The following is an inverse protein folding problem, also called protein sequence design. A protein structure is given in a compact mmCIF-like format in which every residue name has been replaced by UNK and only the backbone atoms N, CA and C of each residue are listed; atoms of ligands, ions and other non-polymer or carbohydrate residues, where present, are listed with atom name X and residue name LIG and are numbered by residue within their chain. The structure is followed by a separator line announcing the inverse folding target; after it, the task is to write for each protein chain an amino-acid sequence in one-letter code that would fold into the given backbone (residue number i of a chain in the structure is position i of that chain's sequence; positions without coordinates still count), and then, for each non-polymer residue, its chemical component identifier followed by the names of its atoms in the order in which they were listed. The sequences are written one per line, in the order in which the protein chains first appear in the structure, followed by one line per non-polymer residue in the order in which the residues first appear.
data_IF_469171152348
#
_entry.id   IF_469171152348
#
_cell.length_a   1.000
_cell.length_b   1.000
_cell.length_c   1.000
_cell.angle_alpha   90.00
_cell.angle_beta   90.00
_cell.angle_gamma   90.00
#
_symmetry.space_group_name_H-M   'P 1'
#
loop_
_entity.id
_entity.type
_entity.pdbx_description
1 polymer ?
#
# COMPACT_ATOMS: atom_id res chain seq x y z
N UNK A 1 15.93 9.98 -4.42
CA UNK A 1 14.75 9.69 -3.08
C UNK A 1 13.17 9.22 -4.32
N UNK A 2 13.19 9.87 -5.13
CA UNK A 2 11.75 9.73 -5.86
C UNK A 2 11.78 9.18 -7.33
N UNK A 3 12.84 8.27 -7.40
CA UNK A 3 13.35 7.15 -8.50
C UNK A 3 12.84 5.90 -7.24
N UNK A 4 13.08 6.08 -6.32
CA UNK A 4 13.06 4.38 -5.28
C UNK A 4 11.53 4.44 -5.18
N UNK A 5 11.01 5.35 -4.48
CA UNK A 5 9.27 5.30 -5.14
C UNK A 5 8.73 4.99 -5.83
N UNK A 6 9.05 5.52 -7.31
CA UNK A 6 8.75 5.31 -8.79
C UNK A 6 8.75 3.73 -9.24
N UNK A 7 9.91 3.21 -8.69
CA UNK A 7 10.07 1.66 -9.13
C UNK A 7 9.50 0.97 -8.03
N UNK A 8 8.97 1.04 -6.79
CA UNK A 8 8.15 0.56 -5.76
C UNK A 8 6.41 0.50 -6.29
N UNK A 9 6.79 1.50 -7.08
CA UNK A 9 4.62 1.46 -8.03
C UNK A 9 5.05 0.88 -8.84
N UNK A 10 6.03 0.95 -9.51
CA UNK A 10 5.73 -0.07 -10.92
C UNK A 10 6.14 -1.64 -10.27
N UNK A 11 6.95 -1.71 -9.56
CA UNK A 11 6.97 -3.40 -9.16
C UNK A 11 5.54 -3.72 -8.61
N UNK A 12 4.52 -3.14 -7.58
CA UNK A 12 3.43 -2.93 -7.47
C UNK A 12 2.52 -3.46 -8.47
N UNK A 13 2.71 -2.26 -9.41
CA UNK A 13 1.75 -1.92 -10.48
C UNK A 13 1.59 -3.16 -11.18
N UNK A 14 2.95 -4.00 -10.96
CA UNK A 14 3.53 -4.79 -12.13
C UNK A 14 2.78 -6.37 -11.53
N UNK A 15 2.94 -6.74 -10.47
CA UNK A 15 2.53 -8.22 -9.57
C UNK A 15 1.16 -7.68 -9.88
N UNK A 16 0.44 -6.46 -9.15
CA UNK A 16 -1.20 -6.49 -9.79
C UNK A 16 -1.81 -6.91 -10.63
N UNK A 17 -0.73 -6.66 -11.94
CA UNK A 17 -1.21 -6.81 -13.74
C UNK A 17 -0.89 -8.40 -13.81
N UNK A 18 -0.22 -9.11 -13.17
CA UNK A 18 -0.24 -10.44 -13.33
C UNK A 18 -1.04 -11.41 -12.75
N UNK A 19 -1.70 -10.78 -11.61
CA UNK A 19 -2.77 -11.00 -10.84
C UNK A 19 -3.99 -10.94 -11.98
N UNK A 20 -4.28 -9.76 -12.09
CA UNK A 20 -5.48 -10.09 -12.87
C UNK A 20 -5.12 -10.44 -14.01
N UNK A 21 -4.06 -10.90 -14.88
CA UNK A 21 -4.22 -11.52 -15.66
C UNK A 21 -4.22 -13.08 -15.30
N UNK A 22 -4.00 -14.04 -14.52
CA UNK A 22 -4.47 -14.78 -14.06
C UNK A 22 -5.69 -14.97 -13.63
N UNK A 23 -6.19 -14.44 -13.09
CA UNK A 23 -7.53 -14.17 -13.07
C UNK A 23 -8.60 -14.16 -14.36
N UNK A 24 -8.49 -13.50 -15.30
CA UNK A 24 -8.78 -13.44 -17.03
C UNK A 24 -8.61 -14.80 -17.24
N UNK A 25 -7.47 -15.08 -16.92
CA UNK A 25 -6.90 -16.47 -17.93
C UNK A 25 -7.68 -17.92 -17.08
N UNK A 26 -8.29 -17.66 -16.41
CA UNK A 26 -8.89 -18.62 -15.32
C UNK A 26 -10.85 -18.56 -15.49
N UNK A 27 -10.90 -17.45 -16.48
CA UNK A 27 -12.21 -16.86 -17.03
C UNK A 27 -12.38 -17.26 -18.17
N UNK A 28 -11.43 -18.20 -18.91
CA UNK A 28 -11.14 -17.85 -20.79
C UNK A 28 -10.90 -16.67 -21.33
N UNK A 29 -10.55 -15.45 -20.87
CA UNK A 29 -10.26 -14.33 -21.39
C UNK A 29 -8.78 -13.91 -21.76
N UNK A 30 -8.53 -13.94 -22.64
CA UNK A 30 -7.14 -14.12 -23.33
C UNK A 30 -7.03 -12.69 -24.09
N UNK A 31 -7.76 -11.29 -23.72
CA UNK A 31 -7.38 -10.05 -24.58
C UNK A 31 -6.35 -9.22 -24.45
N UNK A 32 -5.69 -9.63 -23.16
CA UNK A 32 -4.12 -9.17 -22.91
C UNK A 32 -3.27 -9.36 -23.47
N UNK A 33 -3.24 -10.75 -24.07
CA UNK A 33 -2.46 -11.79 -24.97
C UNK A 33 -2.65 -11.61 -26.89
N UNK A 34 -2.13 -10.53 -27.00
CA UNK A 34 -3.22 -10.03 -28.63
C UNK A 34 -3.19 -11.18 -29.64
N UNK A 35 -1.65 -11.40 -29.58
CA UNK A 35 -1.22 -13.25 -30.60
C UNK A 35 -1.50 -14.26 -30.42
N UNK A 36 -1.83 -14.55 -29.04
CA UNK A 36 -3.18 -15.75 -28.55
C UNK A 36 -4.30 -15.30 -28.92
N UNK A 37 -4.72 -14.44 -28.59
CA UNK A 37 -6.39 -14.13 -28.85
C UNK A 37 -6.55 -13.85 -30.62
N UNK A 38 -5.40 -13.61 -30.98
CA UNK A 38 -5.56 -13.73 -32.58
C UNK A 38 -5.58 -15.40 -32.85
N UNK A 39 -5.03 -16.05 -32.61
CA UNK A 39 -4.98 -17.75 -32.63
C UNK A 39 -5.57 -18.38 -32.69
N UNK A 40 -6.77 -18.02 -31.10
CA UNK A 40 -7.60 -18.78 -30.46
C UNK A 40 -9.10 -18.40 -31.34
N UNK A 41 -8.95 -16.80 -31.81
CA UNK A 41 -10.00 -16.42 -32.54
C UNK A 41 -11.20 -16.31 -31.05
N UNK A 42 -13.04 -16.90 -31.99
CA UNK A 42 -13.48 -16.36 -31.04
C UNK A 42 -13.90 -17.78 -30.81
N UNK A 43 -13.14 -19.03 -30.52
CA UNK A 43 -13.25 -20.44 -29.78
C UNK A 43 -13.18 -20.29 -28.31
N UNK A 44 -14.07 -21.04 -27.33
CA UNK A 44 -13.27 -20.75 -25.94
C UNK A 44 -12.21 -22.08 -25.81
N UNK A 45 -11.31 -21.51 -25.61
CA UNK A 45 -9.74 -22.52 -25.27
C UNK A 45 -10.16 -23.50 -24.29
N UNK A 46 -9.29 -24.65 -24.85
CA UNK A 46 -9.93 -25.66 -23.57
C UNK A 46 -9.29 -25.53 -22.09
N UNK A 47 -9.45 -25.88 -21.16
CA UNK A 47 -9.62 -25.99 -20.06
C UNK A 47 -8.07 -26.22 -19.67
N UNK A 48 -7.28 -26.64 -20.40
CA UNK A 48 -6.52 -28.07 -20.38
C UNK A 48 -5.42 -26.49 -20.56
N UNK A 49 -5.40 -25.44 -21.75
CA UNK A 49 -4.81 -24.38 -21.97
C UNK A 49 -5.00 -23.10 -21.00
N UNK A 50 -6.16 -22.96 -20.80
CA UNK A 50 -6.33 -22.03 -19.60
C UNK A 50 -5.42 -21.66 -18.48
N UNK A 51 -5.28 -23.42 -17.90
CA UNK A 51 -4.56 -23.82 -17.18
C UNK A 51 -2.84 -23.84 -16.75
N UNK A 52 -2.54 -23.73 -17.86
CA UNK A 52 -1.30 -23.83 -18.20
C UNK A 52 -0.71 -22.58 -18.68
N UNK A 53 -1.58 -21.84 -19.07
CA UNK A 53 -1.02 -20.22 -18.75
C UNK A 53 -1.28 -19.52 -17.79
N UNK A 54 -2.11 -19.97 -17.15
CA UNK A 54 -2.36 -19.87 -15.61
C UNK A 54 -1.08 -20.03 -14.66
N UNK A 55 -1.00 -21.39 -14.84
CA UNK A 55 0.48 -21.99 -14.10
C UNK A 55 1.94 -21.67 -14.32
N UNK A 56 1.67 -20.38 -15.85
CA UNK A 56 2.98 -19.57 -16.34
C UNK A 56 3.10 -18.34 -15.44
N UNK A 57 1.80 -17.90 -15.43
CA UNK A 57 1.79 -16.61 -14.83
C UNK A 57 2.44 -16.46 -13.18
N UNK A 58 1.68 -17.93 -12.85
CA UNK A 58 1.89 -17.64 -11.28
C UNK A 58 3.76 -18.20 -11.07
N UNK A 59 3.72 -18.75 -11.92
CA UNK A 59 5.72 -19.02 -12.21
C UNK A 59 6.55 -17.91 -12.35
N UNK A 60 6.12 -16.88 -12.87
CA UNK A 60 6.43 -15.43 -13.67
C UNK A 60 6.17 -14.81 -12.03
N UNK A 61 4.79 -14.23 -11.33
CA UNK A 61 5.00 -13.86 -10.06
C UNK A 61 5.79 -14.43 -9.36
N UNK A 62 5.90 -15.78 -8.63
CA UNK A 62 6.81 -16.28 -8.20
C UNK A 62 8.09 -15.59 -8.22
N UNK A 63 9.00 -15.99 -9.09
CA UNK A 63 10.61 -15.60 -9.40
C UNK A 63 10.14 -14.01 -9.28
N UNK A 64 9.05 -13.41 -9.47
CA UNK A 64 9.06 -11.85 -9.57
C UNK A 64 9.32 -11.79 -7.76
N UNK A 65 8.37 -12.13 -7.23
CA UNK A 65 8.55 -12.28 -5.50
C UNK A 65 9.84 -12.47 -5.10
N UNK A 66 10.76 -13.53 -5.60
CA UNK A 66 11.91 -13.69 -5.49
C UNK A 66 13.08 -12.67 -5.73
N UNK A 67 12.80 -11.44 -6.67
CA UNK A 67 13.90 -10.70 -7.29
C UNK A 67 13.35 -9.19 -6.21
N UNK A 68 11.97 -9.35 -5.83
CA UNK A 68 10.91 -8.02 -4.96
C UNK A 68 10.49 -8.81 -4.42
N UNK A 69 11.12 -9.14 -3.12
CA UNK A 69 9.85 -9.84 -1.91
C UNK A 69 9.12 -8.81 -1.34
N UNK A 70 8.07 -8.71 -1.26
CA UNK A 70 6.75 -7.95 -0.70
C UNK A 70 6.98 -7.57 1.31
N UNK A 71 8.10 -8.72 1.54
CA UNK A 71 8.48 -8.42 2.75
C UNK A 71 9.45 -7.54 2.88
N UNK A 72 10.24 -6.80 1.97
CA UNK A 72 11.19 -5.56 1.93
C UNK A 72 10.35 -4.64 1.12
N UNK A 73 9.49 -4.13 1.14
CA UNK A 73 9.54 -2.62 0.80
C UNK A 73 10.21 -1.42 1.04
N UNK A 74 11.04 -1.31 -0.17
CA UNK A 74 12.10 -0.19 -0.24
C UNK A 74 11.86 1.30 -0.08
N UNK A 75 10.48 1.35 -0.07
CA UNK A 75 9.98 2.40 1.17
C UNK A 75 9.39 2.39 2.18
N UNK A 76 9.19 0.95 2.73
CA UNK A 76 9.63 1.15 4.07
C UNK A 76 10.68 0.73 4.80
N UNK A 77 11.84 0.52 4.22
CA UNK A 77 13.24 0.74 4.51
C UNK A 77 13.28 1.72 4.64
N UNK A 78 13.37 2.31 3.74
CA UNK A 78 14.02 4.04 3.62
C UNK A 78 13.18 4.90 4.54
N UNK A 79 11.74 4.83 4.87
CA UNK A 79 11.49 5.63 5.53
C UNK A 79 11.54 5.35 7.29
N UNK A 80 11.56 3.78 7.20
CA UNK A 80 11.84 3.51 8.88
C UNK A 80 13.57 3.94 9.08
N UNK A 81 14.33 4.12 8.24
CA UNK A 81 16.00 4.35 8.03
C UNK A 81 15.72 5.94 8.59
N UNK A 82 14.51 6.72 7.67
CA UNK A 82 14.94 8.37 7.91
C UNK A 82 14.07 8.47 8.93
N UNK A 83 13.07 7.63 9.66
CA UNK A 83 12.65 8.27 10.81
C UNK A 83 13.55 7.40 12.06
N UNK A 84 14.41 6.59 12.28
CA UNK A 84 14.97 6.14 12.74
C UNK A 84 16.42 7.51 12.69
N UNK A 85 17.02 7.87 12.25
CA UNK A 85 17.62 8.73 11.99
C UNK A 85 17.29 10.12 12.92
N UNK A 86 15.50 10.67 12.48
CA UNK A 86 14.92 11.69 13.20
C UNK A 86 14.94 11.20 14.77
N UNK A 87 14.91 9.80 15.08
CA UNK A 87 14.75 9.58 16.41
C UNK A 87 15.50 10.03 17.02
N UNK A 88 17.34 9.44 16.32
CA UNK A 88 18.40 9.65 16.97
C UNK A 88 18.88 10.86 17.45
N UNK A 89 18.55 11.82 16.34
CA UNK A 89 18.78 13.25 16.36
C UNK A 89 17.82 13.96 17.22
N UNK A 90 16.80 13.39 17.19
CA UNK A 90 16.07 13.97 18.60
C UNK A 90 16.48 13.56 19.85
N UNK A 91 16.33 12.43 20.08
CA UNK A 91 17.76 11.93 21.42
C UNK A 91 18.93 12.26 22.20
N UNK A 92 19.47 12.33 20.87
CA UNK A 92 20.76 13.55 21.17
C UNK A 92 20.50 15.12 21.68
N UNK A 93 19.88 15.23 21.10
CA UNK A 93 19.47 16.97 21.12
C UNK A 93 18.65 16.59 22.72
N UNK A 94 17.97 15.91 23.14
CA UNK A 94 17.16 15.91 24.59
C UNK A 94 18.25 15.65 25.25
N UNK A 95 18.91 14.77 24.75
CA UNK A 95 20.25 14.41 25.87
C UNK A 95 21.39 15.73 26.30
N UNK A 96 21.46 16.56 25.30
CA UNK A 96 22.11 17.50 25.26
C UNK A 96 21.42 18.87 26.30
N UNK A 97 19.95 18.87 26.50
CA UNK A 97 19.31 19.71 26.93
C UNK A 97 19.49 18.88 28.50
N UNK A 98 18.65 17.81 28.99
CA UNK A 98 18.83 17.49 30.30
C UNK A 98 20.69 17.45 30.55
N UNK A 99 21.57 17.92 30.22
CA UNK A 99 22.67 18.01 30.76
C UNK A 99 23.08 19.86 30.78
N UNK A 100 22.16 20.41 29.97
CA UNK A 100 22.44 21.97 30.33
C UNK A 100 21.75 22.26 31.24
N UNK A 101 20.27 22.05 31.90
CA UNK A 101 19.48 22.36 32.87
C UNK A 101 20.44 22.24 33.95
N UNK A 102 21.44 21.65 34.67
CA UNK A 102 22.61 21.58 35.61
C UNK A 102 23.77 23.19 35.64
N UNK A 103 23.82 23.61 34.50
CA UNK A 103 24.48 25.52 34.29
C UNK A 103 23.37 26.12 34.08
N UNK A 104 23.77 27.47 35.23
CA UNK A 104 22.98 28.32 35.02
C UNK A 104 23.20 29.35 33.86
N UNK A 105 23.53 29.23 32.36
CA UNK A 105 23.60 29.58 31.50
C UNK A 105 22.61 29.14 30.04
N UNK A 106 21.71 28.72 30.44
CA UNK A 106 20.90 27.79 29.08
C UNK A 106 20.12 28.41 28.27
N UNK A 107 20.05 29.42 28.62
CA UNK A 107 18.65 30.63 27.94
C UNK A 107 19.25 31.28 26.81
N UNK A 108 20.63 31.47 25.89
CA UNK A 108 20.62 31.84 24.63
C UNK A 108 20.98 31.07 23.93
N UNK A 109 20.48 29.33 24.02
CA UNK A 109 20.73 28.45 22.81
C UNK A 109 19.67 28.11 21.87
N UNK A 110 18.85 29.59 21.50
CA UNK A 110 17.31 29.43 21.30
C UNK A 110 16.66 29.11 19.89
N UNK A 111 17.79 29.41 18.42
CA UNK A 111 17.72 29.40 17.13
C UNK A 111 17.05 28.10 17.13
N UNK A 112 17.59 26.94 17.54
CA UNK A 112 17.21 25.77 17.30
C UNK A 112 15.98 24.50 17.41
N UNK A 113 14.81 25.26 18.50
CA UNK A 113 14.26 24.84 19.56
C UNK A 113 12.78 24.82 18.55
N UNK A 114 12.50 25.47 17.45
CA UNK A 114 11.12 25.44 16.80
C UNK A 114 11.00 23.85 15.75
N UNK A 115 12.08 23.67 15.42
CA UNK A 115 12.24 22.32 14.76
C UNK A 115 12.16 21.05 15.83
N UNK A 116 13.01 20.97 16.77
CA UNK A 116 12.76 20.13 18.06
C UNK A 116 11.63 20.06 18.48
N UNK A 117 10.98 20.87 19.08
CA UNK A 117 9.28 20.99 19.80
C UNK A 117 8.69 20.17 18.55
N UNK A 118 8.59 20.43 17.29
CA UNK A 118 7.99 19.34 16.17
C UNK A 118 8.44 18.41 15.89
N UNK A 119 9.57 17.67 16.84
CA UNK A 119 9.69 16.36 17.05
C UNK A 119 9.44 15.47 18.34
N UNK A 120 8.31 16.10 19.19
CA UNK A 120 8.35 15.33 20.08
C UNK A 120 7.76 14.42 20.48
N UNK A 121 6.61 14.21 18.96
CA UNK A 121 6.06 12.81 18.49
C UNK A 121 6.89 11.59 18.42
N UNK A 122 8.28 12.03 18.61
CA UNK A 122 9.54 11.21 18.26
C UNK A 122 9.78 10.28 20.02
N UNK A 123 8.94 10.93 20.98
CA UNK A 123 9.51 10.86 22.36
C UNK A 123 8.94 9.23 22.51
N UNK A 124 9.68 8.44 22.87
CA UNK A 124 9.30 6.97 23.09
C UNK A 124 8.59 6.68 24.52
N UNK A 125 8.91 7.55 25.45
CA UNK A 125 8.27 7.76 26.82
C UNK A 125 6.85 8.42 27.00
N UNK A 126 5.86 8.92 25.60
CA UNK A 126 5.32 9.55 25.71
C UNK A 126 3.96 8.13 25.26
N UNK A 127 3.42 7.68 26.09
CA UNK A 127 2.47 6.46 25.85
C UNK A 127 1.48 7.08 24.86
N UNK A 128 1.12 6.38 23.96
CA UNK A 128 0.02 6.21 22.40
C UNK A 128 -0.85 6.83 23.76
N UNK A 129 -1.80 8.19 24.00
CA UNK A 129 -2.83 8.51 23.94
C UNK A 129 -4.14 7.89 23.25
N UNK A 130 -5.03 6.82 23.87
CA UNK A 130 -5.98 5.90 23.06
C UNK A 130 -6.58 6.90 22.06
N UNK A 131 -6.23 7.09 20.46
CA UNK A 131 -6.54 8.03 19.70
C UNK A 131 -7.27 7.41 18.87
N UNK A 132 -8.77 7.53 18.74
CA UNK A 132 -9.76 7.17 18.05
C UNK A 132 -9.33 7.49 16.72
N UNK A 133 -8.24 7.77 15.93
CA UNK A 133 -8.25 8.34 14.56
C UNK A 133 -7.06 7.50 14.06
N UNK A 134 -7.28 6.48 14.54
CA UNK A 134 -6.63 5.14 13.43
C UNK A 134 -7.48 4.99 12.08
N UNK A 135 -7.66 5.79 11.25
CA UNK A 135 -7.92 5.62 9.75
C UNK A 135 -8.30 3.91 9.67
N UNK A 136 -9.51 3.84 9.72
CA UNK A 136 -10.15 2.40 9.91
C UNK A 136 -9.53 2.02 8.50
N UNK A 137 -7.93 1.03 8.60
CA UNK A 137 -7.39 0.19 7.50
C UNK A 137 -7.99 -0.54 7.31
N UNK A 138 -8.99 -0.94 7.34
CA UNK A 138 -10.33 -2.55 7.13
C UNK A 138 -11.30 -1.70 5.93
N UNK A 139 -11.56 -0.04 6.26
CA UNK A 139 -12.08 0.41 5.48
C UNK A 139 -12.12 1.27 4.14
N UNK A 140 -10.85 1.07 4.06
CA UNK A 140 -10.21 1.16 2.88
C UNK A 140 -9.88 -0.05 1.82
N UNK A 141 -9.90 -0.74 2.43
CA UNK A 141 -9.59 -2.49 1.43
C UNK A 141 -10.80 -2.58 0.71
N UNK A 142 -12.47 -2.26 1.67
CA UNK A 142 -13.55 -2.88 1.03
C UNK A 142 -13.99 -1.52 0.12
N UNK A 143 -13.61 -0.68 0.40
CA UNK A 143 -14.34 0.89 -0.32
C UNK A 143 -12.94 0.61 -2.36
N UNK A 144 -12.33 0.30 -1.80
CA UNK A 144 -10.67 -0.03 -3.09
C UNK A 144 -11.21 -1.32 -3.60
N UNK A 145 -12.02 -2.03 -3.30
CA UNK A 145 -12.45 -3.63 -4.10
C UNK A 145 -14.09 -2.98 -5.02
N UNK A 146 -14.73 -2.44 -4.16
CA UNK A 146 -16.31 -2.04 -4.31
C UNK A 146 -15.69 -0.97 -5.49
N UNK A 147 -15.07 0.01 -5.28
CA UNK A 147 -14.67 0.77 -6.83
C UNK A 147 -14.29 0.35 -7.92
N UNK A 148 -13.61 -0.44 -8.08
CA UNK A 148 -13.18 -1.07 -9.32
C UNK A 148 -14.16 -2.01 -9.66
N UNK A 149 -15.38 -2.77 -9.10
CA UNK A 149 -16.23 -3.35 -9.94
C UNK A 149 -17.20 -2.39 -10.41
N UNK A 150 -17.14 -1.22 -10.16
CA UNK A 150 -18.02 -0.31 -10.42
C UNK A 150 -17.46 0.17 -11.96
N UNK A 151 -16.32 0.63 -12.14
CA UNK A 151 -16.34 1.00 -13.58
C UNK A 151 -15.95 -0.01 -14.92
N UNK A 152 -16.05 -1.39 -15.22
CA UNK A 152 -15.99 -2.42 -15.94
C UNK A 152 -17.24 -3.32 -15.90
N UNK A 153 -18.32 -2.60 -15.16
CA UNK A 153 -19.74 -3.43 -14.82
C UNK A 153 -20.86 -2.57 -15.64
N UNK A 154 -20.79 -2.48 -16.73
CA UNK A 154 -22.59 -1.84 -17.45
C UNK A 154 -23.83 -2.54 -16.23
N UNK A 155 -24.62 -1.39 -16.32
CA UNK A 155 -25.67 -1.23 -15.75
C UNK A 155 -26.53 -3.18 -15.95
N UNK A 156 -27.00 -3.22 -15.07
CA UNK A 156 -27.86 -4.18 -14.98
C UNK A 156 -28.40 -4.37 -13.79
N UNK A 157 -29.68 -3.52 -13.71
CA UNK A 157 -30.63 -4.02 -12.92
C UNK A 157 -30.44 -4.61 -11.51
N UNK A 158 -31.65 -4.23 -10.65
CA UNK A 158 -32.30 -4.83 -9.69
C UNK A 158 -31.21 -4.65 -7.72
N UNK A 159 -31.21 -3.30 -7.62
CA UNK A 159 -31.47 -2.91 -5.99
C UNK A 159 -33.04 -3.25 -6.09
N UNK A 160 -33.78 -4.02 -5.96
CA UNK A 160 -35.28 -3.70 -5.49
C UNK A 160 -34.97 -3.14 -3.89
N UNK A 161 -35.24 -1.77 -4.13
CA UNK A 161 -35.57 -1.05 -2.51
C UNK A 161 -36.96 -1.47 -2.39
N UNK A 162 -37.09 -1.65 -1.22
CA UNK A 162 -38.15 -0.74 0.10
C UNK A 162 -37.68 -1.68 1.38
N UNK A 163 -37.25 -0.74 2.16
CA UNK A 163 -37.51 -0.37 4.05
C UNK A 163 -38.71 0.48 3.55
N UNK A 164 -39.89 0.01 4.35
CA UNK A 164 -39.78 0.69 5.63
C UNK A 164 -41.47 0.42 5.78
N UNK A 165 -41.93 0.58 6.94
CA UNK A 165 -43.34 0.40 7.98
C UNK A 165 -43.89 1.18 8.30
N UNK A 166 -45.02 1.44 7.75
CA UNK A 166 -45.69 2.14 8.66
C UNK A 166 -46.28 3.57 9.28
N UNK A 167 -47.47 4.66 8.80
CA UNK A 167 -48.35 5.17 9.68
C UNK A 167 -49.66 5.52 8.50
N UNK A 168 -50.43 5.09 8.65
CA UNK A 168 -51.94 5.83 8.96
C UNK A 168 -53.47 4.46 8.88
#
# INVERSE_FOLDING_TARGET
MKTVFKLADKVAAFKAKLELWGWRVNRGIFDMFHTLAGILGDTEPEHSFSQLVHDYLSLILKEFERYFPTTKDPRTEICTAKFQNLRTYYRNEKKKLSSFTSVTGARDFAPKWEHFTRLQFLDDTIEPLDSTSNLDYMELEINAVHSIECQHGGCILECCGTASHSMQ
#
